data_IF_631453502329
#
_entry.id   IF_631453502329
#
_cell.length_a   1.000
_cell.length_b   1.000
_cell.length_c   1.000
_cell.angle_alpha   90.00
_cell.angle_beta   90.00
_cell.angle_gamma   90.00
#
_symmetry.space_group_name_H-M   'P 1'
#
loop_
_entity.id
_entity.type
_entity.pdbx_description
1 polymer ?
2 non-polymer ?
3 water ?
#
# COMPACT_ATOMS: atom_id res chain seq x y z
N UNK A 32 -4.36 28.38 -2.19
CA UNK A 32 -2.99 28.71 -2.57
C UNK A 32 -2.03 28.50 -1.38
N UNK A 33 -0.94 27.80 -1.66
CA UNK A 33 -0.05 27.31 -0.61
C UNK A 33 0.64 28.44 0.16
N UNK A 34 0.67 28.32 1.48
CA UNK A 34 1.43 29.25 2.30
C UNK A 34 2.92 28.96 2.28
N UNK A 35 3.30 27.71 2.06
CA UNK A 35 4.70 27.34 2.19
C UNK A 35 5.45 27.45 0.87
N UNK A 36 4.76 27.35 -0.25
CA UNK A 36 5.42 27.10 -1.52
C UNK A 36 6.40 28.21 -1.87
N UNK A 37 7.64 27.82 -2.14
CA UNK A 37 8.67 28.77 -2.53
C UNK A 37 9.69 28.07 -3.39
N UNK A 38 10.04 28.68 -4.53
CA UNK A 38 10.98 28.10 -5.50
C UNK A 38 10.64 26.65 -5.78
N UNK A 39 9.36 26.37 -6.00
CA UNK A 39 8.93 25.00 -6.19
C UNK A 39 8.12 24.97 -7.48
N UNK A 40 8.79 24.63 -8.58
CA UNK A 40 8.20 24.67 -9.89
C UNK A 40 7.08 23.64 -10.04
N UNK A 41 6.11 23.96 -10.89
CA UNK A 41 5.08 22.98 -11.25
C UNK A 41 5.70 21.73 -11.87
N UNK A 42 6.86 21.82 -12.52
CA UNK A 42 7.53 20.63 -13.02
C UNK A 42 7.95 19.72 -11.87
N UNK A 43 8.53 20.30 -10.82
CA UNK A 43 8.97 19.52 -9.66
C UNK A 43 7.78 18.91 -8.94
N UNK A 44 6.74 19.70 -8.70
CA UNK A 44 5.52 19.15 -8.10
C UNK A 44 4.99 17.99 -8.92
N UNK A 45 4.96 18.16 -10.24
CA UNK A 45 4.45 17.10 -11.12
C UNK A 45 5.36 15.89 -11.12
N UNK A 46 6.68 16.10 -11.07
CA UNK A 46 7.61 14.98 -11.08
C UNK A 46 7.52 14.17 -9.79
N UNK A 47 7.29 14.83 -8.65
CA UNK A 47 7.08 14.10 -7.40
C UNK A 47 5.79 13.28 -7.46
N UNK A 48 4.72 13.83 -8.04
CA UNK A 48 3.49 13.06 -8.13
C UNK A 48 3.68 11.83 -9.02
N UNK A 49 4.50 11.94 -10.07
CA UNK A 49 4.76 10.77 -10.90
C UNK A 49 5.63 9.76 -10.16
N UNK A 50 6.61 10.22 -9.40
CA UNK A 50 7.44 9.28 -8.65
C UNK A 50 6.64 8.62 -7.54
N UNK A 51 5.69 9.34 -6.94
CA UNK A 51 4.76 8.69 -6.01
C UNK A 51 4.06 7.52 -6.72
N UNK A 52 3.60 7.74 -7.95
CA UNK A 52 2.93 6.66 -8.69
C UNK A 52 3.88 5.50 -8.95
N UNK A 53 5.15 5.79 -9.25
CA UNK A 53 6.11 4.72 -9.52
C UNK A 53 6.32 3.86 -8.29
N UNK A 54 6.51 4.50 -7.12
CA UNK A 54 6.73 3.73 -5.89
C UNK A 54 5.52 2.87 -5.54
N UNK A 55 4.31 3.40 -5.70
CA UNK A 55 3.12 2.57 -5.48
C UNK A 55 3.09 1.37 -6.42
N UNK A 56 3.47 1.56 -7.69
CA UNK A 56 3.39 0.47 -8.65
C UNK A 56 4.44 -0.60 -8.35
N UNK A 57 5.65 -0.17 -7.98
CA UNK A 57 6.68 -1.11 -7.58
C UNK A 57 6.26 -1.82 -6.28
N UNK A 58 5.64 -1.08 -5.36
CA UNK A 58 5.13 -1.71 -4.14
C UNK A 58 4.12 -2.79 -4.49
N UNK A 59 3.33 -2.56 -5.54
CA UNK A 59 2.28 -3.49 -5.92
C UNK A 59 2.87 -4.75 -6.56
N UNK A 60 3.90 -4.59 -7.40
CA UNK A 60 4.56 -5.75 -7.98
C UNK A 60 5.20 -6.60 -6.89
N UNK A 61 5.81 -5.96 -5.89
CA UNK A 61 6.40 -6.72 -4.78
C UNK A 61 5.33 -7.48 -4.01
N UNK A 62 4.14 -6.91 -3.87
CA UNK A 62 3.07 -7.65 -3.22
C UNK A 62 2.62 -8.81 -4.07
N UNK A 63 2.58 -8.63 -5.40
CA UNK A 63 2.36 -9.76 -6.30
C UNK A 63 3.39 -10.85 -6.09
N UNK A 64 4.68 -10.48 -6.03
CA UNK A 64 5.72 -11.49 -5.84
C UNK A 64 5.58 -12.16 -4.48
N UNK A 65 5.23 -11.39 -3.46
CA UNK A 65 4.91 -11.98 -2.16
C UNK A 65 3.80 -13.02 -2.30
N UNK A 66 2.71 -12.64 -2.96
CA UNK A 66 1.55 -13.51 -3.08
C UNK A 66 1.89 -14.80 -3.82
N UNK A 67 2.85 -14.75 -4.74
CA UNK A 67 3.22 -15.92 -5.53
C UNK A 67 4.04 -16.93 -4.71
N UNK A 68 5.16 -16.50 -4.15
CA UNK A 68 6.03 -17.42 -3.40
C UNK A 68 5.44 -17.83 -2.06
N UNK A 69 4.35 -17.19 -1.64
CA UNK A 69 3.58 -17.65 -0.49
C UNK A 69 2.60 -18.77 -0.85
N UNK A 70 2.55 -19.17 -2.12
CA UNK A 70 1.66 -20.26 -2.51
C UNK A 70 2.08 -21.57 -1.88
N UNK A 71 1.09 -22.41 -1.58
CA UNK A 71 1.35 -23.73 -1.03
C UNK A 71 2.28 -24.56 -1.92
N UNK A 72 2.08 -24.50 -3.25
CA UNK A 72 2.88 -25.22 -4.24
C UNK A 72 4.28 -24.66 -4.43
N UNK A 73 4.50 -23.39 -4.11
CA UNK A 73 5.79 -22.77 -4.29
C UNK A 73 6.59 -22.78 -2.99
N UNK A 74 6.00 -22.27 -1.90
CA UNK A 74 6.51 -22.52 -0.55
C UNK A 74 7.95 -22.02 -0.34
N UNK A 75 8.32 -20.94 -1.01
CA UNK A 75 9.62 -20.31 -0.81
C UNK A 75 9.38 -19.10 0.10
N UNK A 76 9.25 -19.40 1.39
CA UNK A 76 8.78 -18.39 2.34
C UNK A 76 9.82 -17.31 2.57
N UNK A 77 11.11 -17.61 2.37
CA UNK A 77 12.12 -16.59 2.47
C UNK A 77 11.96 -15.50 1.41
N UNK A 78 11.66 -15.91 0.17
CA UNK A 78 11.41 -14.92 -0.87
C UNK A 78 10.07 -14.22 -0.66
N UNK A 79 9.08 -14.93 -0.13
CA UNK A 79 7.79 -14.32 0.14
C UNK A 79 7.93 -13.18 1.15
N UNK A 80 8.70 -13.41 2.23
CA UNK A 80 8.88 -12.37 3.23
C UNK A 80 9.75 -11.24 2.70
N UNK A 81 10.79 -11.58 1.94
CA UNK A 81 11.63 -10.54 1.37
C UNK A 81 10.83 -9.68 0.40
N UNK A 82 9.94 -10.28 -0.39
CA UNK A 82 9.13 -9.45 -1.28
C UNK A 82 8.05 -8.70 -0.51
N UNK A 83 7.49 -9.30 0.53
CA UNK A 83 6.50 -8.62 1.37
C UNK A 83 7.11 -7.39 2.04
N UNK A 84 8.30 -7.52 2.65
CA UNK A 84 8.93 -6.37 3.28
C UNK A 84 9.42 -5.37 2.24
N UNK A 85 9.86 -5.84 1.07
CA UNK A 85 10.18 -4.90 -0.01
C UNK A 85 8.94 -4.10 -0.40
N UNK A 86 7.76 -4.73 -0.37
CA UNK A 86 6.53 -4.02 -0.67
C UNK A 86 6.24 -2.95 0.36
N UNK A 87 6.45 -3.29 1.65
CA UNK A 87 6.23 -2.31 2.71
C UNK A 87 7.12 -1.09 2.52
N UNK A 88 8.38 -1.29 2.12
CA UNK A 88 9.30 -0.17 2.05
C UNK A 88 9.12 0.67 0.80
N UNK A 89 8.59 0.10 -0.29
CA UNK A 89 8.22 0.95 -1.42
C UNK A 89 7.02 1.83 -1.06
N UNK A 90 6.06 1.30 -0.31
CA UNK A 90 4.94 2.12 0.13
C UNK A 90 5.41 3.20 1.09
N UNK A 91 6.42 2.91 1.91
CA UNK A 91 6.96 3.95 2.78
C UNK A 91 7.67 5.01 1.96
N UNK A 92 8.27 4.64 0.82
CA UNK A 92 8.87 5.63 -0.07
C UNK A 92 7.81 6.55 -0.64
N UNK A 93 6.64 6.00 -0.99
CA UNK A 93 5.54 6.82 -1.49
C UNK A 93 5.07 7.81 -0.43
N UNK A 94 4.91 7.34 0.82
CA UNK A 94 4.54 8.21 1.94
C UNK A 94 5.54 9.34 2.16
N UNK A 95 6.85 9.05 2.06
CA UNK A 95 7.84 10.10 2.24
C UNK A 95 7.71 11.18 1.17
N UNK A 96 7.38 10.77 -0.06
CA UNK A 96 7.24 11.73 -1.15
C UNK A 96 5.95 12.53 -1.01
N UNK A 97 4.86 11.90 -0.55
CA UNK A 97 3.68 12.67 -0.19
C UNK A 97 4.05 13.69 0.88
N UNK A 98 4.73 13.21 1.92
CA UNK A 98 5.14 14.08 3.01
C UNK A 98 6.02 15.20 2.50
N UNK A 99 6.84 14.91 1.47
CA UNK A 99 7.73 15.91 0.89
C UNK A 99 6.98 16.88 0.00
N UNK A 100 6.06 16.36 -0.82
CA UNK A 100 5.17 17.20 -1.62
C UNK A 100 4.49 18.25 -0.75
N UNK A 101 3.91 17.83 0.36
CA UNK A 101 3.23 18.76 1.25
C UNK A 101 4.20 19.68 1.96
N UNK A 102 5.39 19.19 2.33
CA UNK A 102 6.39 20.07 2.93
C UNK A 102 6.68 21.24 1.99
N UNK A 103 6.85 20.94 0.70
CA UNK A 103 7.18 21.96 -0.29
C UNK A 103 6.00 22.81 -0.70
N UNK A 104 4.81 22.57 -0.15
CA UNK A 104 3.64 23.34 -0.56
C UNK A 104 2.99 22.92 -1.85
N UNK A 105 3.40 21.79 -2.45
CA UNK A 105 2.71 21.26 -3.60
C UNK A 105 1.47 20.47 -3.20
N UNK A 106 0.80 19.93 -4.22
CA UNK A 106 -0.48 19.25 -4.04
C UNK A 106 -0.39 17.84 -4.60
N UNK A 107 -0.74 16.85 -3.79
CA UNK A 107 -0.59 15.45 -4.20
C UNK A 107 -1.68 15.09 -5.19
N UNK A 108 -1.31 14.43 -6.27
CA UNK A 108 -2.24 13.93 -7.27
C UNK A 108 -1.93 12.45 -7.43
N UNK A 109 -2.96 11.61 -7.29
CA UNK A 109 -2.81 10.18 -7.31
C UNK A 109 -3.39 9.62 -8.60
N UNK A 110 -2.70 8.64 -9.16
CA UNK A 110 -3.04 8.04 -10.42
C UNK A 110 -3.29 6.56 -10.17
N UNK A 111 -3.83 5.82 -11.14
CA UNK A 111 -4.15 4.41 -10.87
C UNK A 111 -2.88 3.59 -10.67
N UNK A 112 -2.95 2.63 -9.75
CA UNK A 112 -1.88 1.67 -9.54
C UNK A 112 -2.20 0.47 -10.41
N UNK A 113 -1.51 0.35 -11.54
CA UNK A 113 -1.85 -0.69 -12.50
C UNK A 113 -1.51 -2.06 -11.95
N UNK A 114 -2.29 -3.04 -12.37
CA UNK A 114 -2.12 -4.38 -11.84
C UNK A 114 -0.87 -5.04 -12.42
N UNK A 115 -0.09 -5.73 -11.60
CA UNK A 115 1.13 -6.38 -12.09
C UNK A 115 0.80 -7.66 -12.84
N UNK A 116 1.81 -8.33 -13.43
CA UNK A 116 1.60 -9.70 -13.96
C UNK A 116 1.18 -10.69 -12.88
N UNK A 125 13.89 -20.91 -13.76
CA UNK A 125 13.54 -20.99 -12.36
C UNK A 125 12.77 -19.76 -11.96
N UNK A 126 11.69 -19.95 -11.21
CA UNK A 126 10.87 -18.82 -10.78
C UNK A 126 11.64 -17.91 -9.85
N UNK A 127 12.50 -18.47 -9.01
CA UNK A 127 13.24 -17.67 -8.05
C UNK A 127 14.21 -16.73 -8.75
N UNK A 128 15.05 -17.27 -9.65
CA UNK A 128 15.94 -16.42 -10.43
C UNK A 128 15.15 -15.41 -11.25
N UNK A 129 14.03 -15.83 -11.82
CA UNK A 129 13.29 -14.93 -12.67
C UNK A 129 12.70 -13.76 -11.88
N UNK A 130 12.16 -14.04 -10.68
CA UNK A 130 11.58 -12.99 -9.86
C UNK A 130 12.63 -12.02 -9.33
N UNK A 131 13.82 -12.53 -9.01
CA UNK A 131 14.86 -11.62 -8.55
C UNK A 131 15.35 -10.74 -9.70
N UNK A 132 15.38 -11.28 -10.92
CA UNK A 132 15.74 -10.46 -12.06
C UNK A 132 14.64 -9.46 -12.38
N UNK A 133 13.39 -9.85 -12.15
CA UNK A 133 12.31 -8.88 -12.27
C UNK A 133 12.48 -7.79 -11.22
N UNK A 134 12.78 -8.17 -9.98
CA UNK A 134 12.98 -7.18 -8.92
C UNK A 134 14.17 -6.27 -9.22
N UNK A 135 15.26 -6.83 -9.74
CA UNK A 135 16.39 -6.00 -10.15
C UNK A 135 15.96 -5.02 -11.23
N UNK A 136 15.12 -5.49 -12.15
CA UNK A 136 14.66 -4.64 -13.24
C UNK A 136 13.76 -3.51 -12.73
N UNK A 137 12.99 -3.77 -11.68
CA UNK A 137 12.13 -2.73 -11.10
C UNK A 137 12.92 -1.69 -10.30
N UNK A 138 13.95 -2.12 -9.57
CA UNK A 138 14.77 -1.15 -8.84
C UNK A 138 15.49 -0.22 -9.81
N UNK A 139 15.90 -0.74 -10.97
CA UNK A 139 16.62 0.07 -11.95
C UNK A 139 15.68 1.03 -12.68
N UNK A 140 14.44 0.62 -12.96
CA UNK A 140 13.52 1.58 -13.55
C UNK A 140 13.08 2.62 -12.52
N UNK A 141 12.99 2.22 -11.26
CA UNK A 141 12.74 3.18 -10.18
C UNK A 141 13.88 4.17 -10.09
N UNK A 142 15.11 3.68 -10.17
CA UNK A 142 16.30 4.52 -10.21
C UNK A 142 16.26 5.47 -11.40
N UNK A 143 15.93 4.95 -12.57
CA UNK A 143 15.88 5.78 -13.79
C UNK A 143 14.85 6.89 -13.66
N UNK A 144 13.69 6.58 -13.08
CA UNK A 144 12.69 7.61 -12.82
C UNK A 144 13.18 8.62 -11.79
N UNK A 145 13.90 8.15 -10.77
CA UNK A 145 14.42 9.06 -9.76
C UNK A 145 15.43 10.03 -10.35
N UNK A 146 16.24 9.57 -11.30
CA UNK A 146 17.21 10.47 -11.93
C UNK A 146 16.52 11.50 -12.79
N UNK A 147 15.45 11.11 -13.49
CA UNK A 147 14.66 12.10 -14.21
C UNK A 147 14.07 13.13 -13.27
N UNK A 148 13.53 12.70 -12.14
CA UNK A 148 13.07 13.64 -11.12
C UNK A 148 14.22 14.54 -10.71
N UNK A 149 15.41 13.96 -10.50
CA UNK A 149 16.55 14.77 -10.13
C UNK A 149 16.88 15.78 -11.22
N UNK A 150 16.82 15.35 -12.49
CA UNK A 150 17.06 16.27 -13.59
C UNK A 150 16.06 17.41 -13.59
N UNK A 151 14.79 17.10 -13.31
CA UNK A 151 13.77 18.14 -13.28
C UNK A 151 14.12 19.18 -12.20
N UNK A 152 14.62 18.71 -11.06
CA UNK A 152 15.04 19.63 -10.01
C UNK A 152 16.25 20.44 -10.43
N UNK A 153 17.23 19.80 -11.09
CA UNK A 153 18.41 20.52 -11.61
C UNK A 153 17.98 21.64 -12.55
N UNK A 154 17.11 21.32 -13.50
CA UNK A 154 16.72 22.29 -14.50
C UNK A 154 15.85 23.40 -13.92
N UNK A 155 15.07 23.12 -12.88
CA UNK A 155 14.25 24.16 -12.29
C UNK A 155 14.94 24.85 -11.13
N UNK A 156 16.26 24.69 -11.02
CA UNK A 156 17.09 25.34 -9.99
C UNK A 156 16.49 25.12 -8.61
N UNK A 157 16.22 23.85 -8.30
CA UNK A 157 15.58 23.41 -7.07
C UNK A 157 16.59 22.56 -6.31
N UNK A 158 17.58 23.17 -5.67
CA UNK A 158 18.66 22.39 -5.07
C UNK A 158 18.23 21.59 -3.85
N UNK A 159 17.18 22.02 -3.15
CA UNK A 159 16.74 21.26 -1.99
C UNK A 159 16.11 19.95 -2.43
N UNK A 160 15.28 19.99 -3.46
CA UNK A 160 14.69 18.77 -3.99
C UNK A 160 15.75 17.87 -4.59
N UNK A 161 16.70 18.46 -5.32
CA UNK A 161 17.81 17.68 -5.86
C UNK A 161 18.56 16.96 -4.75
N UNK A 162 18.88 17.68 -3.67
CA UNK A 162 19.59 17.04 -2.56
C UNK A 162 18.71 16.04 -1.81
N UNK A 163 17.40 16.27 -1.75
CA UNK A 163 16.50 15.29 -1.18
C UNK A 163 16.56 13.98 -1.96
N UNK A 164 16.38 14.04 -3.28
CA UNK A 164 16.45 12.84 -4.12
C UNK A 164 17.81 12.16 -3.96
N UNK A 165 18.91 12.92 -4.10
CA UNK A 165 20.25 12.38 -3.90
C UNK A 165 20.42 11.73 -2.52
N UNK A 166 19.93 12.39 -1.47
CA UNK A 166 20.27 11.96 -0.11
C UNK A 166 19.31 10.91 0.42
N UNK A 167 18.01 11.10 0.22
CA UNK A 167 17.03 10.21 0.82
C UNK A 167 16.63 9.07 -0.11
N UNK A 168 16.89 9.18 -1.41
CA UNK A 168 16.45 8.16 -2.35
C UNK A 168 17.60 7.59 -3.16
N UNK A 169 18.36 8.40 -3.88
CA UNK A 169 19.37 7.86 -4.79
C UNK A 169 20.42 7.03 -4.05
N UNK A 170 20.72 7.34 -2.79
CA UNK A 170 21.71 6.54 -2.09
C UNK A 170 21.18 5.16 -1.68
N UNK A 171 19.94 5.06 -1.19
CA UNK A 171 19.37 3.73 -0.92
C UNK A 171 19.13 2.96 -2.21
N UNK A 172 18.74 3.67 -3.28
CA UNK A 172 18.38 2.99 -4.51
C UNK A 172 19.56 2.19 -5.04
N UNK A 173 20.73 2.81 -5.03
CA UNK A 173 21.97 2.23 -5.52
C UNK A 173 22.43 1.09 -4.61
N UNK A 174 22.19 1.20 -3.30
CA UNK A 174 22.49 0.09 -2.40
C UNK A 174 21.51 -1.07 -2.58
N UNK A 175 20.23 -0.76 -2.82
CA UNK A 175 19.23 -1.80 -3.06
C UNK A 175 19.52 -2.58 -4.33
N UNK A 176 19.90 -1.87 -5.40
CA UNK A 176 20.21 -2.53 -6.66
C UNK A 176 21.37 -3.49 -6.49
N UNK A 177 22.44 -3.05 -5.84
CA UNK A 177 23.57 -3.96 -5.61
C UNK A 177 23.15 -5.18 -4.81
N UNK A 178 22.38 -4.98 -3.74
CA UNK A 178 21.92 -6.10 -2.95
C UNK A 178 21.13 -7.08 -3.81
N UNK A 179 20.25 -6.57 -4.66
CA UNK A 179 19.42 -7.45 -5.48
C UNK A 179 20.25 -8.08 -6.58
N UNK A 180 21.13 -7.31 -7.20
CA UNK A 180 22.10 -7.90 -8.12
C UNK A 180 22.88 -9.05 -7.47
N UNK A 181 23.30 -8.89 -6.20
CA UNK A 181 23.99 -9.98 -5.52
C UNK A 181 23.10 -11.21 -5.36
N UNK A 182 21.83 -11.00 -5.03
CA UNK A 182 20.87 -12.10 -4.96
C UNK A 182 20.70 -12.80 -6.32
N UNK A 183 20.60 -12.02 -7.39
CA UNK A 183 20.56 -12.62 -8.73
C UNK A 183 21.77 -13.53 -8.93
N UNK A 184 22.97 -13.02 -8.62
CA UNK A 184 24.18 -13.79 -8.87
C UNK A 184 24.24 -15.04 -7.99
N UNK A 185 23.78 -14.95 -6.72
CA UNK A 185 23.80 -16.13 -5.86
C UNK A 185 22.80 -17.19 -6.33
N UNK A 186 21.64 -16.77 -6.86
CA UNK A 186 20.68 -17.74 -7.37
C UNK A 186 21.18 -18.39 -8.66
N UNK A 187 21.98 -17.69 -9.46
CA UNK A 187 22.59 -18.36 -10.61
C UNK A 187 23.60 -19.39 -10.15
N UNK A 188 24.35 -19.07 -9.11
CA UNK A 188 25.41 -19.94 -8.64
C UNK A 188 24.88 -21.21 -7.98
N UNK A 189 23.84 -21.10 -7.14
CA UNK A 189 23.34 -22.26 -6.40
C UNK A 189 22.62 -23.25 -7.32
N UNK A 190 22.11 -22.78 -8.45
CA UNK A 190 21.39 -23.64 -9.37
C UNK A 190 19.97 -23.91 -8.92
N UNK A 191 19.27 -24.70 -9.72
CA UNK A 191 17.89 -25.05 -9.42
C UNK A 191 17.81 -26.09 -8.29
N UNK A 192 16.63 -26.21 -7.72
CA UNK A 192 16.35 -27.21 -6.72
C UNK A 192 16.86 -26.91 -5.32
N UNK A 193 17.76 -27.76 -4.86
CA UNK A 193 18.26 -27.70 -3.49
C UNK A 193 18.95 -26.37 -3.20
N UNK A 194 19.65 -25.80 -4.18
CA UNK A 194 20.34 -24.55 -3.92
C UNK A 194 19.39 -23.37 -3.78
N UNK A 195 18.36 -23.32 -4.64
CA UNK A 195 17.31 -22.31 -4.51
C UNK A 195 16.66 -22.37 -3.13
N UNK A 196 16.29 -23.57 -2.69
CA UNK A 196 15.66 -23.73 -1.39
C UNK A 196 16.60 -23.27 -0.28
N UNK A 197 17.89 -23.60 -0.40
CA UNK A 197 18.88 -23.19 0.59
C UNK A 197 19.02 -21.67 0.64
N UNK A 198 19.13 -21.03 -0.52
CA UNK A 198 19.20 -19.57 -0.57
C UNK A 198 17.97 -18.92 0.05
N UNK A 199 16.78 -19.48 -0.25
CA UNK A 199 15.54 -19.01 0.35
C UNK A 199 15.56 -19.13 1.87
N UNK A 200 16.09 -20.23 2.41
CA UNK A 200 16.14 -20.38 3.86
C UNK A 200 17.07 -19.34 4.48
N UNK A 201 18.14 -18.99 3.77
CA UNK A 201 19.04 -17.92 4.16
C UNK A 201 18.30 -16.59 4.26
N UNK A 202 17.53 -16.24 3.23
CA UNK A 202 16.72 -15.03 3.29
C UNK A 202 15.78 -15.06 4.49
N UNK A 203 15.19 -16.21 4.76
CA UNK A 203 14.16 -16.25 5.77
C UNK A 203 14.71 -15.92 7.15
N UNK A 204 15.96 -16.32 7.44
CA UNK A 204 16.67 -15.94 8.66
C UNK A 204 17.69 -14.84 8.43
N UNK A 205 17.35 -13.82 7.65
CA UNK A 205 18.29 -12.75 7.31
C UNK A 205 17.53 -11.47 6.96
N UNK B 32 -1.20 -27.12 -9.92
CA UNK B 32 -2.42 -27.45 -9.20
C UNK B 32 -2.16 -27.51 -7.68
N UNK B 33 -3.07 -26.92 -6.90
CA UNK B 33 -2.82 -26.65 -5.49
C UNK B 33 -2.77 -27.92 -4.67
N UNK B 34 -1.75 -28.04 -3.82
CA UNK B 34 -1.67 -29.16 -2.87
C UNK B 34 -2.63 -28.98 -1.70
N UNK B 35 -2.85 -27.75 -1.26
CA UNK B 35 -3.63 -27.53 -0.05
C UNK B 35 -5.13 -27.54 -0.32
N UNK B 36 -5.56 -27.11 -1.50
CA UNK B 36 -6.94 -26.69 -1.73
C UNK B 36 -7.93 -27.80 -1.42
N UNK B 37 -8.95 -27.46 -0.64
CA UNK B 37 -9.99 -28.41 -0.29
C UNK B 37 -11.24 -27.65 0.15
N UNK B 38 -12.40 -28.06 -0.38
CA UNK B 38 -13.68 -27.40 -0.12
C UNK B 38 -13.56 -25.90 -0.29
N UNK B 39 -12.95 -25.50 -1.41
CA UNK B 39 -12.68 -24.09 -1.65
C UNK B 39 -13.14 -23.77 -3.06
N UNK B 40 -14.38 -23.31 -3.18
CA UNK B 40 -15.00 -23.03 -4.47
C UNK B 40 -14.25 -21.93 -5.20
N UNK B 41 -14.32 -21.95 -6.54
CA UNK B 41 -13.75 -20.84 -7.27
C UNK B 41 -14.53 -19.55 -7.05
N UNK B 42 -15.81 -19.62 -6.67
CA UNK B 42 -16.52 -18.42 -6.25
C UNK B 42 -15.83 -17.80 -5.03
N UNK B 43 -15.53 -18.62 -4.01
CA UNK B 43 -14.89 -18.12 -2.81
C UNK B 43 -13.53 -17.53 -3.11
N UNK B 44 -12.72 -18.26 -3.88
CA UNK B 44 -11.43 -17.74 -4.32
C UNK B 44 -11.58 -16.40 -5.01
N UNK B 45 -12.62 -16.27 -5.84
CA UNK B 45 -12.83 -15.04 -6.58
C UNK B 45 -13.30 -13.91 -5.68
N UNK B 46 -14.20 -14.21 -4.72
CA UNK B 46 -14.65 -13.20 -3.77
C UNK B 46 -13.51 -12.65 -2.94
N UNK B 47 -12.58 -13.52 -2.52
CA UNK B 47 -11.42 -13.05 -1.78
C UNK B 47 -10.56 -12.13 -2.65
N UNK B 48 -10.34 -12.49 -3.92
CA UNK B 48 -9.59 -11.62 -4.80
C UNK B 48 -10.30 -10.27 -4.97
N UNK B 49 -11.62 -10.26 -5.02
CA UNK B 49 -12.36 -9.00 -5.09
C UNK B 49 -12.22 -8.21 -3.80
N UNK B 50 -12.31 -8.89 -2.65
CA UNK B 50 -12.18 -8.17 -1.39
C UNK B 50 -10.77 -7.62 -1.21
N UNK B 51 -9.75 -8.37 -1.63
CA UNK B 51 -8.39 -7.83 -1.66
C UNK B 51 -8.37 -6.51 -2.41
N UNK B 52 -9.05 -6.43 -3.56
CA UNK B 52 -9.06 -5.21 -4.33
C UNK B 52 -9.80 -4.09 -3.59
N UNK B 53 -10.87 -4.43 -2.86
CA UNK B 53 -11.59 -3.40 -2.11
C UNK B 53 -10.71 -2.80 -1.05
N UNK B 54 -9.97 -3.65 -0.31
CA UNK B 54 -9.13 -3.17 0.76
C UNK B 54 -7.99 -2.28 0.22
N UNK B 55 -7.40 -2.66 -0.90
CA UNK B 55 -6.40 -1.80 -1.52
C UNK B 55 -6.99 -0.45 -1.93
N UNK B 56 -8.19 -0.45 -2.49
CA UNK B 56 -8.79 0.80 -2.95
C UNK B 56 -9.16 1.70 -1.77
N UNK B 57 -9.66 1.11 -0.69
CA UNK B 57 -9.95 1.88 0.51
C UNK B 57 -8.64 2.37 1.14
N UNK B 58 -7.60 1.53 1.13
CA UNK B 58 -6.31 1.99 1.62
C UNK B 58 -5.81 3.18 0.81
N UNK B 59 -6.13 3.22 -0.48
CA UNK B 59 -5.68 4.32 -1.33
C UNK B 59 -6.44 5.61 -1.03
N UNK B 60 -7.76 5.51 -0.79
CA UNK B 60 -8.52 6.70 -0.43
C UNK B 60 -8.01 7.29 0.88
N UNK B 61 -7.71 6.44 1.87
CA UNK B 61 -7.17 6.91 3.13
C UNK B 61 -5.82 7.60 2.95
N UNK B 62 -4.98 7.12 2.02
CA UNK B 62 -3.74 7.83 1.74
C UNK B 62 -4.01 9.17 1.07
N UNK B 63 -5.00 9.23 0.19
CA UNK B 63 -5.43 10.53 -0.35
C UNK B 63 -5.83 11.49 0.77
N UNK B 64 -6.66 11.02 1.70
CA UNK B 64 -7.13 11.89 2.78
C UNK B 64 -5.95 12.34 3.64
N UNK B 65 -5.04 11.43 3.93
CA UNK B 65 -3.82 11.81 4.63
C UNK B 65 -3.07 12.89 3.87
N UNK B 66 -2.90 12.69 2.55
CA UNK B 66 -2.21 13.65 1.71
C UNK B 66 -2.88 15.02 1.75
N UNK B 67 -4.21 15.06 1.93
CA UNK B 67 -4.94 16.32 1.98
C UNK B 67 -4.75 17.07 3.30
N UNK B 68 -5.10 16.44 4.43
CA UNK B 68 -5.02 17.15 5.70
C UNK B 68 -3.58 17.42 6.15
N UNK B 69 -2.60 16.81 5.49
CA UNK B 69 -1.18 17.11 5.71
C UNK B 69 -0.73 18.35 4.93
N UNK B 70 -1.62 18.97 4.17
CA UNK B 70 -1.26 20.19 3.45
C UNK B 70 -0.95 21.32 4.41
N UNK B 71 0.02 22.16 4.01
CA UNK B 71 0.39 23.35 4.77
C UNK B 71 -0.81 24.25 5.04
N UNK B 72 -1.71 24.38 4.05
CA UNK B 72 -2.90 25.22 4.14
C UNK B 72 -3.98 24.62 5.02
N UNK B 73 -3.95 23.32 5.24
CA UNK B 73 -4.97 22.63 6.02
C UNK B 73 -4.50 22.34 7.43
N UNK B 74 -3.32 21.73 7.57
CA UNK B 74 -2.63 21.63 8.85
C UNK B 74 -3.46 20.92 9.94
N UNK B 75 -4.30 19.96 9.54
CA UNK B 75 -5.06 19.17 10.50
C UNK B 75 -4.31 17.85 10.68
N UNK B 76 -3.20 17.94 11.41
CA UNK B 76 -2.28 16.81 11.51
C UNK B 76 -2.90 15.64 12.26
N UNK B 77 -3.86 15.89 13.14
CA UNK B 77 -4.56 14.78 13.79
C UNK B 77 -5.31 13.93 12.79
N UNK B 78 -6.05 14.56 11.88
CA UNK B 78 -6.74 13.80 10.84
C UNK B 78 -5.76 13.21 9.85
N UNK B 79 -4.63 13.89 9.60
CA UNK B 79 -3.64 13.35 8.67
C UNK B 79 -3.08 12.04 9.19
N UNK B 80 -2.73 11.99 10.48
CA UNK B 80 -2.17 10.76 11.05
C UNK B 80 -3.23 9.67 11.18
N UNK B 81 -4.44 10.04 11.59
CA UNK B 81 -5.51 9.05 11.70
C UNK B 81 -5.79 8.43 10.33
N UNK B 82 -5.88 9.25 9.29
CA UNK B 82 -6.07 8.70 7.95
C UNK B 82 -4.83 7.94 7.48
N UNK B 83 -3.63 8.38 7.87
CA UNK B 83 -2.42 7.65 7.50
C UNK B 83 -2.36 6.28 8.19
N UNK B 84 -2.66 6.23 9.49
CA UNK B 84 -2.70 4.94 10.15
C UNK B 84 -3.85 4.08 9.65
N UNK B 85 -4.97 4.69 9.27
CA UNK B 85 -6.06 3.92 8.71
C UNK B 85 -5.67 3.30 7.37
N UNK B 86 -4.74 3.94 6.65
CA UNK B 86 -4.28 3.42 5.36
C UNK B 86 -3.38 2.21 5.55
N UNK B 87 -2.47 2.26 6.54
CA UNK B 87 -1.66 1.08 6.83
C UNK B 87 -2.57 -0.11 7.17
N UNK B 88 -3.62 0.10 7.96
CA UNK B 88 -4.41 -1.03 8.42
C UNK B 88 -5.30 -1.61 7.32
N UNK B 89 -5.77 -0.79 6.37
CA UNK B 89 -6.46 -1.35 5.22
C UNK B 89 -5.50 -2.17 4.36
N UNK B 90 -4.24 -1.73 4.23
CA UNK B 90 -3.29 -2.55 3.50
C UNK B 90 -2.91 -3.82 4.27
N UNK B 91 -2.90 -3.75 5.61
CA UNK B 91 -2.68 -4.97 6.38
C UNK B 91 -3.84 -5.95 6.16
N UNK B 92 -5.06 -5.43 6.03
CA UNK B 92 -6.21 -6.28 5.71
C UNK B 92 -6.03 -6.98 4.38
N UNK B 93 -5.53 -6.27 3.38
CA UNK B 93 -5.27 -6.89 2.08
C UNK B 93 -4.23 -8.00 2.20
N UNK B 94 -3.14 -7.74 2.93
CA UNK B 94 -2.14 -8.78 3.20
C UNK B 94 -2.75 -10.01 3.88
N UNK B 95 -3.61 -9.80 4.88
CA UNK B 95 -4.26 -10.93 5.56
C UNK B 95 -5.05 -11.79 4.58
N UNK B 96 -5.73 -11.17 3.62
CA UNK B 96 -6.52 -11.90 2.66
C UNK B 96 -5.66 -12.58 1.60
N UNK B 97 -4.56 -11.94 1.18
CA UNK B 97 -3.60 -12.66 0.37
C UNK B 97 -3.12 -13.90 1.13
N UNK B 98 -2.71 -13.70 2.38
CA UNK B 98 -2.23 -14.80 3.20
C UNK B 98 -3.30 -15.88 3.33
N UNK B 99 -4.57 -15.48 3.39
CA UNK B 99 -5.66 -16.44 3.53
C UNK B 99 -5.96 -17.15 2.21
N UNK B 100 -5.93 -16.40 1.10
CA UNK B 100 -6.07 -16.99 -0.22
C UNK B 100 -5.08 -18.14 -0.43
N UNK B 101 -3.81 -17.90 -0.08
CA UNK B 101 -2.77 -18.91 -0.26
C UNK B 101 -2.93 -20.05 0.76
N UNK B 102 -3.32 -19.74 2.00
CA UNK B 102 -3.58 -20.82 2.96
C UNK B 102 -4.60 -21.79 2.39
N UNK B 103 -5.65 -21.27 1.76
CA UNK B 103 -6.73 -22.10 1.22
C UNK B 103 -6.37 -22.77 -0.08
N UNK B 104 -5.19 -22.54 -0.64
CA UNK B 104 -4.85 -23.11 -1.92
C UNK B 104 -5.40 -22.38 -3.13
N UNK B 105 -5.98 -21.20 -2.94
CA UNK B 105 -6.35 -20.37 -4.07
C UNK B 105 -5.17 -19.57 -4.60
N UNK B 106 -5.41 -18.84 -5.68
CA UNK B 106 -4.38 -18.08 -6.36
C UNK B 106 -4.79 -16.60 -6.39
N UNK B 107 -3.87 -15.73 -5.97
CA UNK B 107 -4.16 -14.31 -5.86
C UNK B 107 -4.15 -13.68 -7.26
N UNK B 108 -5.17 -12.89 -7.54
CA UNK B 108 -5.28 -12.13 -8.79
C UNK B 108 -5.49 -10.68 -8.40
N UNK B 109 -4.65 -9.81 -8.92
CA UNK B 109 -4.63 -8.40 -8.55
C UNK B 109 -5.20 -7.56 -9.68
N UNK B 110 -6.01 -6.58 -9.31
CA UNK B 110 -6.70 -5.73 -10.27
C UNK B 110 -6.23 -4.30 -10.05
N UNK B 111 -6.56 -3.36 -10.94
CA UNK B 111 -6.09 -1.99 -10.76
C UNK B 111 -6.66 -1.35 -9.51
N UNK B 112 -5.85 -0.53 -8.86
CA UNK B 112 -6.29 0.27 -7.73
C UNK B 112 -6.66 1.64 -8.27
N UNK B 113 -7.96 1.94 -8.32
CA UNK B 113 -8.40 3.17 -8.95
C UNK B 113 -7.97 4.38 -8.14
N UNK B 114 -7.75 5.48 -8.83
CA UNK B 114 -7.37 6.71 -8.17
C UNK B 114 -8.57 7.32 -7.44
N UNK B 115 -8.40 7.83 -6.23
CA UNK B 115 -9.51 8.48 -5.53
C UNK B 115 -9.63 9.94 -5.95
N UNK B 116 -10.60 10.69 -5.39
CA UNK B 116 -10.59 12.14 -5.64
C UNK B 116 -9.45 12.83 -4.91
N UNK B 125 -17.70 21.70 5.95
CA UNK B 125 -16.34 21.60 6.44
C UNK B 125 -15.61 20.38 5.89
N UNK B 126 -14.31 20.52 5.68
CA UNK B 126 -13.53 19.43 5.11
C UNK B 126 -13.37 18.29 6.09
N UNK B 127 -13.16 18.62 7.36
CA UNK B 127 -12.99 17.58 8.37
C UNK B 127 -14.24 16.69 8.45
N UNK B 128 -15.41 17.31 8.61
CA UNK B 128 -16.66 16.55 8.65
C UNK B 128 -16.88 15.78 7.36
N UNK B 129 -16.64 16.42 6.22
CA UNK B 129 -16.87 15.74 4.95
C UNK B 129 -15.96 14.51 4.82
N UNK B 130 -14.71 14.65 5.22
CA UNK B 130 -13.78 13.53 5.14
C UNK B 130 -14.20 12.38 6.04
N UNK B 131 -14.63 12.68 7.27
CA UNK B 131 -15.12 11.62 8.15
C UNK B 131 -16.36 10.95 7.58
N UNK B 132 -17.27 11.73 7.00
CA UNK B 132 -18.44 11.11 6.39
C UNK B 132 -18.03 10.29 5.19
N UNK B 133 -16.99 10.72 4.48
CA UNK B 133 -16.46 9.89 3.41
C UNK B 133 -15.87 8.61 3.98
N UNK B 134 -15.07 8.72 5.06
CA UNK B 134 -14.50 7.53 5.68
C UNK B 134 -15.57 6.59 6.21
N UNK B 135 -16.62 7.12 6.85
CA UNK B 135 -17.72 6.27 7.27
C UNK B 135 -18.34 5.55 6.09
N UNK B 136 -18.58 6.28 5.01
CA UNK B 136 -19.16 5.70 3.81
C UNK B 136 -18.29 4.57 3.26
N UNK B 137 -16.96 4.72 3.36
CA UNK B 137 -16.07 3.67 2.88
C UNK B 137 -16.03 2.45 3.78
N UNK B 138 -16.10 2.62 5.10
CA UNK B 138 -16.13 1.47 5.97
C UNK B 138 -17.40 0.66 5.75
N UNK B 139 -18.53 1.34 5.55
CA UNK B 139 -19.79 0.66 5.26
C UNK B 139 -19.77 -0.03 3.91
N UNK B 140 -19.10 0.57 2.92
CA UNK B 140 -18.94 -0.11 1.63
C UNK B 140 -18.08 -1.35 1.78
N UNK B 141 -16.99 -1.26 2.54
CA UNK B 141 -16.16 -2.42 2.83
C UNK B 141 -16.95 -3.48 3.56
N UNK B 142 -17.75 -3.06 4.55
CA UNK B 142 -18.65 -3.94 5.27
C UNK B 142 -19.61 -4.65 4.31
N UNK B 143 -20.24 -3.89 3.42
CA UNK B 143 -21.19 -4.47 2.47
C UNK B 143 -20.52 -5.52 1.58
N UNK B 144 -19.30 -5.23 1.13
CA UNK B 144 -18.58 -6.20 0.32
C UNK B 144 -18.19 -7.43 1.12
N UNK B 145 -17.85 -7.24 2.39
CA UNK B 145 -17.48 -8.36 3.24
C UNK B 145 -18.68 -9.26 3.53
N UNK B 146 -19.87 -8.68 3.66
CA UNK B 146 -21.07 -9.49 3.82
C UNK B 146 -21.35 -10.31 2.56
N UNK B 147 -21.16 -9.71 1.39
CA UNK B 147 -21.28 -10.49 0.16
C UNK B 147 -20.26 -11.62 0.12
N UNK B 148 -19.01 -11.34 0.49
CA UNK B 148 -18.03 -12.41 0.62
C UNK B 148 -18.52 -13.48 1.57
N UNK B 149 -19.13 -13.07 2.69
CA UNK B 149 -19.66 -14.05 3.63
C UNK B 149 -20.76 -14.87 2.99
N UNK B 150 -21.65 -14.22 2.23
CA UNK B 150 -22.73 -14.92 1.56
C UNK B 150 -22.18 -15.95 0.58
N UNK B 151 -21.13 -15.60 -0.16
CA UNK B 151 -20.52 -16.56 -1.06
C UNK B 151 -20.02 -17.77 -0.29
N UNK B 152 -19.45 -17.54 0.90
CA UNK B 152 -18.99 -18.67 1.70
C UNK B 152 -20.15 -19.49 2.22
N UNK B 153 -21.24 -18.84 2.67
CA UNK B 153 -22.45 -19.56 3.08
C UNK B 153 -22.94 -20.43 1.94
N UNK B 154 -23.21 -19.82 0.80
CA UNK B 154 -23.77 -20.54 -0.34
C UNK B 154 -22.87 -21.65 -0.84
N UNK B 155 -21.56 -21.58 -0.59
CA UNK B 155 -20.69 -22.63 -1.08
C UNK B 155 -20.30 -23.61 0.02
N UNK B 156 -20.99 -23.55 1.15
CA UNK B 156 -20.76 -24.46 2.27
C UNK B 156 -19.29 -24.49 2.63
N UNK B 157 -18.73 -23.30 2.77
CA UNK B 157 -17.34 -23.10 3.16
C UNK B 157 -17.33 -22.46 4.55
N UNK B 158 -17.48 -23.25 5.61
CA UNK B 158 -17.66 -22.65 6.94
C UNK B 158 -16.42 -22.02 7.53
N UNK B 159 -15.22 -22.47 7.16
CA UNK B 159 -14.04 -21.84 7.74
C UNK B 159 -13.84 -20.45 7.16
N UNK B 160 -14.11 -20.30 5.87
CA UNK B 160 -14.04 -18.96 5.29
C UNK B 160 -15.10 -18.05 5.90
N UNK B 161 -16.31 -18.59 6.13
CA UNK B 161 -17.36 -17.78 6.72
C UNK B 161 -16.98 -17.33 8.12
N UNK B 162 -16.39 -18.25 8.91
CA UNK B 162 -15.95 -17.88 10.25
C UNK B 162 -14.73 -16.98 10.21
N UNK B 163 -13.86 -17.15 9.22
CA UNK B 163 -12.75 -16.22 9.04
C UNK B 163 -13.27 -14.80 8.77
N UNK B 164 -14.20 -14.65 7.83
CA UNK B 164 -14.73 -13.32 7.53
C UNK B 164 -15.42 -12.74 8.75
N UNK B 165 -16.25 -13.56 9.44
CA UNK B 165 -17.01 -13.04 10.57
C UNK B 165 -16.13 -12.86 11.82
N UNK B 166 -15.03 -13.60 11.96
CA UNK B 166 -14.18 -13.45 13.14
C UNK B 166 -13.08 -12.43 12.95
N UNK B 167 -12.36 -12.48 11.84
CA UNK B 167 -11.20 -11.63 11.62
C UNK B 167 -11.54 -10.30 10.95
N UNK B 168 -12.72 -10.19 10.32
CA UNK B 168 -13.05 -8.97 9.58
C UNK B 168 -14.38 -8.35 10.03
N UNK B 169 -15.47 -9.10 10.06
CA UNK B 169 -16.76 -8.49 10.36
C UNK B 169 -16.81 -7.86 11.76
N UNK B 170 -16.07 -8.43 12.72
CA UNK B 170 -16.10 -7.88 14.06
C UNK B 170 -15.33 -6.55 14.17
N UNK B 171 -14.13 -6.46 13.56
CA UNK B 171 -13.46 -5.16 13.54
C UNK B 171 -14.23 -4.16 12.69
N UNK B 172 -14.89 -4.63 11.64
CA UNK B 172 -15.55 -3.71 10.73
C UNK B 172 -16.67 -2.96 11.44
N UNK B 173 -17.48 -3.65 12.26
CA UNK B 173 -18.54 -2.94 12.98
C UNK B 173 -17.95 -2.06 14.07
N UNK B 174 -16.83 -2.44 14.66
CA UNK B 174 -16.19 -1.57 15.66
C UNK B 174 -15.62 -0.32 15.00
N UNK B 175 -15.04 -0.46 13.80
CA UNK B 175 -14.51 0.69 13.06
C UNK B 175 -15.60 1.65 12.64
N UNK B 176 -16.72 1.12 12.14
CA UNK B 176 -17.83 1.96 11.70
C UNK B 176 -18.37 2.78 12.86
N UNK B 177 -18.59 2.14 14.02
CA UNK B 177 -19.08 2.88 15.17
C UNK B 177 -18.09 3.95 15.59
N UNK B 178 -16.81 3.62 15.60
CA UNK B 178 -15.80 4.60 15.95
C UNK B 178 -15.85 5.78 14.99
N UNK B 179 -15.98 5.53 13.69
CA UNK B 179 -16.01 6.63 12.74
C UNK B 179 -17.33 7.37 12.82
N UNK B 180 -18.42 6.65 13.05
CA UNK B 180 -19.69 7.31 13.29
C UNK B 180 -19.60 8.27 14.48
N UNK B 181 -18.91 7.87 15.55
CA UNK B 181 -18.76 8.79 16.68
C UNK B 181 -17.92 10.01 16.32
N UNK B 182 -16.88 9.82 15.50
CA UNK B 182 -16.11 10.96 15.01
C UNK B 182 -16.98 11.92 14.21
N UNK B 183 -17.83 11.38 13.34
CA UNK B 183 -18.75 12.22 12.58
C UNK B 183 -19.62 13.03 13.53
N UNK B 184 -20.20 12.37 14.54
CA UNK B 184 -21.09 13.05 15.47
C UNK B 184 -20.34 14.12 16.27
N UNK B 185 -19.11 13.81 16.72
CA UNK B 185 -18.33 14.78 17.47
C UNK B 185 -17.96 15.99 16.61
N UNK B 186 -17.63 15.76 15.33
CA UNK B 186 -17.34 16.89 14.45
C UNK B 186 -18.58 17.72 14.17
N UNK B 187 -19.76 17.10 14.09
CA UNK B 187 -20.99 17.89 14.00
C UNK B 187 -21.16 18.77 15.22
N UNK B 188 -20.88 18.21 16.40
CA UNK B 188 -21.16 18.90 17.65
C UNK B 188 -20.17 20.05 17.91
N UNK B 189 -18.88 19.86 17.63
CA UNK B 189 -17.91 20.93 17.91
C UNK B 189 -18.07 22.12 16.97
N UNK B 190 -18.67 21.91 15.80
CA UNK B 190 -18.83 22.99 14.84
C UNK B 190 -17.54 23.29 14.11
N UNK B 191 -17.60 24.32 13.28
CA UNK B 191 -16.46 24.70 12.46
C UNK B 191 -15.46 25.52 13.27
N UNK B 192 -14.25 25.63 12.74
CA UNK B 192 -13.23 26.46 13.35
C UNK B 192 -12.52 25.83 14.54
N UNK B 193 -12.62 26.55 15.65
CA UNK B 193 -11.92 26.18 16.88
C UNK B 193 -12.26 24.76 17.32
N UNK B 194 -13.52 24.34 17.17
CA UNK B 194 -13.89 23.01 17.62
C UNK B 194 -13.28 21.91 16.77
N UNK B 195 -13.28 22.10 15.44
CA UNK B 195 -12.60 21.17 14.55
C UNK B 195 -11.12 21.05 14.91
N UNK B 196 -10.43 22.18 15.04
CA UNK B 196 -9.02 22.16 15.43
C UNK B 196 -8.83 21.42 16.74
N UNK B 197 -9.72 21.66 17.70
CA UNK B 197 -9.64 21.00 19.00
C UNK B 197 -9.82 19.49 18.87
N UNK B 198 -10.82 19.07 18.10
CA UNK B 198 -11.03 17.63 17.87
C UNK B 198 -9.86 17.01 17.12
N UNK B 199 -9.27 17.75 16.19
CA UNK B 199 -8.08 17.24 15.52
C UNK B 199 -6.95 16.94 16.49
N UNK B 200 -6.97 17.52 17.69
CA UNK B 200 -5.75 17.64 18.48
C UNK B 200 -5.19 16.57 19.44
N UNK B 201 -5.85 15.83 20.33
CA UNK B 201 -7.12 15.08 20.39
C UNK B 201 -6.96 13.80 19.58
N UNK B 202 -7.33 13.80 18.31
CA UNK B 202 -6.92 12.70 17.46
C UNK B 202 -5.41 12.54 17.46
N UNK B 203 -4.70 13.66 17.46
CA UNK B 203 -3.26 13.61 17.33
C UNK B 203 -2.62 13.00 18.57
N UNK B 204 -3.19 13.25 19.75
CA UNK B 204 -2.71 12.65 21.01
C UNK B 204 -3.55 11.45 21.41
N UNK B 205 -3.85 10.56 20.47
CA UNK B 205 -4.70 9.40 20.74
C UNK B 205 -4.19 8.21 19.93
#
# INVERSE_FOLDING_TARGET
>A
ASNAPAPLAGVIFEPFQELKKDYLAVPIAHNVSLARQNYADDSESAINEQINVEYNVSYVYHALFAYFDRDNIALKGLAKFFKESSEEEREHAEQLIKYQNIRGGRVVLHPITSPPSEFEHSEKGDALYAMELALSLEKLTNEKLLHVHSVADRNNDPQLADFIESEFLYEQVKSIKKIAEYVAQLRLVGKGHGVWHFDQKLLHDEDHV
>B
ASNAPAPLAGVIFEPFQELKKDYLAVPIAHNVSLARQNYADDSESAINEQINVEYNVSYVYHALFAYFDRDNIALKGLAKFFKESSEEEREHAEQLIKYQNIRGGRVVLHPITSPPSEFEHSEKGDALYAMELALSLEKLTNEKLLHVHSVADRNNDPQLADFIESEFLYEQVKSIKKIAEYVAQLRLVGKGHGVWHFDQKLLHDEDHV
#
